data_IF_657180226827
#
_entry.id   IF_657180226827
#
_cell.length_a   1.000
_cell.length_b   1.000
_cell.length_c   1.000
_cell.angle_alpha   90.00
_cell.angle_beta   90.00
_cell.angle_gamma   90.00
#
_symmetry.space_group_name_H-M   'P 1'
#
loop_
_entity.id
_entity.type
_entity.pdbx_description
1 polymer ?
#
# COMPACT_ATOMS: atom_id res chain seq x y z
N UNK A 1 -17.78 41.45 -12.46
CA UNK A 1 -17.39 40.21 -11.56
C UNK A 1 -16.82 39.22 -12.47
N UNK A 2 -15.65 39.08 -12.94
CA UNK A 2 -14.85 37.87 -13.78
C UNK A 2 -16.06 36.76 -13.45
N UNK A 3 -16.25 35.59 -14.05
CA UNK A 3 -17.18 34.63 -13.92
C UNK A 3 -16.14 33.37 -13.22
N UNK A 4 -16.20 32.60 -12.44
CA UNK A 4 -15.74 31.69 -11.60
C UNK A 4 -14.44 30.62 -12.57
N UNK A 5 -13.51 30.82 -12.45
CA UNK A 5 -12.82 29.46 -13.49
C UNK A 5 -13.80 28.51 -13.86
N UNK A 6 -13.19 28.07 -14.89
CA UNK A 6 -14.02 26.57 -15.37
C UNK A 6 -12.90 25.66 -14.56
N UNK A 7 -14.70 24.70 -14.51
CA UNK A 7 -14.15 23.20 -13.75
C UNK A 7 -12.51 23.08 -12.91
N UNK A 8 -12.67 23.32 -11.84
CA UNK A 8 -11.25 23.81 -11.24
C UNK A 8 -10.19 22.47 -11.06
N UNK A 9 -9.01 22.70 -11.91
CA UNK A 9 -7.94 21.73 -12.13
C UNK A 9 -6.95 21.58 -10.62
N UNK A 10 -7.76 22.04 -9.58
CA UNK A 10 -7.06 21.71 -8.12
C UNK A 10 -7.77 21.50 -7.84
N UNK A 11 -7.49 20.36 -6.51
CA UNK A 11 -8.31 19.88 -5.20
C UNK A 11 -8.26 21.47 -4.25
N UNK A 12 -9.45 22.17 -3.89
CA UNK A 12 -9.67 22.79 -2.37
C UNK A 12 -10.02 21.91 -1.58
N UNK A 13 -9.34 22.09 -0.59
CA UNK A 13 -9.89 21.67 0.65
C UNK A 13 -9.82 22.14 1.38
N UNK A 14 -11.11 23.32 1.91
CA UNK A 14 -11.39 24.09 3.15
C UNK A 14 -11.40 23.56 4.67
N UNK A 15 -10.30 24.23 5.27
CA UNK A 15 -10.10 24.21 6.65
C UNK A 15 -11.48 24.69 7.29
N UNK A 16 -12.97 24.50 7.21
CA UNK A 16 -14.20 25.16 7.61
C UNK A 16 -14.79 22.97 7.61
N UNK A 17 -14.65 22.78 6.27
CA UNK A 17 -15.03 21.55 6.09
C UNK A 17 -14.35 20.62 7.29
N UNK A 18 -13.05 20.63 7.53
CA UNK A 18 -12.29 19.94 8.18
C UNK A 18 -12.68 20.08 10.14
N UNK A 19 -12.82 21.34 10.12
CA UNK A 19 -13.41 21.78 11.67
C UNK A 19 -14.80 21.30 12.13
N UNK A 20 -15.69 21.66 10.83
CA UNK A 20 -17.07 21.75 11.29
C UNK A 20 -17.16 19.77 11.63
N UNK A 21 -16.36 18.86 10.64
CA UNK A 21 -16.57 17.80 10.22
C UNK A 21 -15.80 16.76 11.56
N UNK A 22 -14.87 17.78 12.94
CA UNK A 22 -14.69 17.39 14.06
C UNK A 22 -16.02 17.22 15.20
N UNK A 23 -16.72 17.63 14.97
CA UNK A 23 -18.25 17.58 15.85
C UNK A 23 -19.04 16.22 15.93
N UNK A 24 -18.54 15.27 15.43
CA UNK A 24 -19.69 14.12 15.34
C UNK A 24 -19.11 13.04 16.59
N UNK A 25 -20.02 13.06 17.43
CA UNK A 25 -20.01 12.31 19.01
C UNK A 25 -20.73 11.35 19.49
N UNK A 26 -21.21 10.80 18.34
CA UNK A 26 -22.14 9.57 18.70
C UNK A 26 -22.42 7.93 17.85
N UNK A 27 -20.54 8.04 17.33
CA UNK A 27 -20.50 6.73 16.80
C UNK A 27 -19.56 5.64 17.11
N UNK A 28 -20.50 4.70 17.72
CA UNK A 28 -19.74 3.29 18.24
C UNK A 28 -18.12 2.83 17.69
N UNK A 29 -17.73 3.16 17.74
CA UNK A 29 -16.14 2.64 17.84
C UNK A 29 -15.88 1.17 18.05
N UNK A 30 -16.58 0.26 19.07
CA UNK A 30 -16.38 -0.78 18.76
C UNK A 30 -17.16 -1.84 18.59
N UNK A 31 -18.44 -1.12 17.98
CA UNK A 31 -19.37 -1.62 17.13
C UNK A 31 -18.92 -1.89 15.39
N UNK A 32 -18.28 -2.93 14.96
CA UNK A 32 -17.86 -2.80 13.37
C UNK A 32 -18.62 -2.65 12.42
N UNK A 33 -20.26 -3.39 12.50
CA UNK A 33 -20.92 -3.23 11.74
C UNK A 33 -21.80 -2.15 11.57
N UNK A 34 -21.85 -0.81 13.02
CA UNK A 34 -22.05 0.53 13.04
C UNK A 34 -21.22 1.15 12.30
N UNK A 35 -20.21 1.03 12.59
CA UNK A 35 -18.65 1.91 11.86
C UNK A 35 -18.80 1.48 10.08
N UNK A 36 -18.55 0.45 9.91
CA UNK A 36 -18.90 -0.03 8.43
C UNK A 36 -20.37 0.84 7.62
N UNK A 37 -21.80 0.54 8.44
CA UNK A 37 -22.24 1.39 7.60
C UNK A 37 -22.67 3.25 7.65
N UNK A 38 -21.65 3.38 9.20
CA UNK A 38 -21.86 5.05 9.08
C UNK A 38 -20.96 5.35 7.59
N UNK A 39 -19.90 4.89 7.26
CA UNK A 39 -18.73 4.90 6.06
C UNK A 39 -19.75 4.58 4.73
N UNK A 40 -20.14 3.60 5.22
CA UNK A 40 -20.66 2.85 3.32
C UNK A 40 -22.11 3.71 2.87
N UNK A 41 -22.82 4.20 4.04
CA UNK A 41 -23.66 4.83 3.94
C UNK A 41 -24.03 6.34 3.76
N UNK A 42 -22.34 6.54 3.53
CA UNK A 42 -22.09 7.99 3.14
C UNK A 42 -21.52 8.01 1.69
N UNK A 43 -20.47 7.26 1.41
CA UNK A 43 -19.97 6.81 -0.10
C UNK A 43 -20.84 7.55 -1.25
N UNK A 44 -20.03 7.94 -2.10
CA UNK A 44 -20.97 8.47 -3.66
C UNK A 44 -21.33 7.10 -4.00
N UNK A 45 -22.13 6.85 -5.11
CA UNK A 45 -23.23 5.97 -5.28
C UNK A 45 -21.83 5.01 -6.02
N UNK A 46 -20.54 5.78 -7.05
CA UNK A 46 -19.33 5.53 -7.49
C UNK A 46 -18.38 5.66 -6.87
N UNK A 47 -17.17 5.07 -6.86
CA UNK A 47 -16.29 5.05 -6.56
C UNK A 47 -14.92 4.35 -7.44
N UNK A 48 -13.72 4.92 -6.95
CA UNK A 48 -12.75 4.55 -7.60
C UNK A 48 -11.89 4.15 -6.34
N UNK A 49 -11.03 2.63 -6.69
CA UNK A 49 -9.88 2.16 -5.68
C UNK A 49 -9.02 2.21 -6.80
N UNK A 50 -8.03 3.25 -5.98
CA UNK A 50 -6.72 3.46 -6.78
C UNK A 50 -5.70 2.68 -6.63
N UNK A 51 -5.29 1.81 -5.14
CA UNK A 51 -4.27 1.40 -5.48
C UNK A 51 -4.36 -0.20 -5.47
N UNK A 52 -3.40 -0.56 -5.85
CA UNK A 52 -3.38 -1.94 -6.64
C UNK A 52 -3.70 -3.39 -6.44
N UNK A 53 -3.64 -2.76 -4.85
CA UNK A 53 -4.28 -4.12 -3.87
C UNK A 53 -5.61 -3.96 -3.57
N UNK A 54 -6.40 -2.72 -4.21
CA UNK A 54 -7.87 -3.15 -4.29
C UNK A 54 -8.47 -2.25 -2.94
N UNK A 55 -7.89 -1.45 -1.99
CA UNK A 55 -7.97 -0.73 -0.86
C UNK A 55 -8.38 0.61 -0.60
N UNK A 56 -9.48 0.41 -1.01
CA UNK A 56 -10.82 2.11 -0.56
C UNK A 56 -10.33 2.70 0.89
N UNK A 57 -9.41 3.74 0.84
CA UNK A 57 -9.03 4.24 2.15
C UNK A 57 -9.68 5.28 2.23
N UNK A 58 -10.44 5.82 3.71
CA UNK A 58 -11.39 6.79 4.12
C UNK A 58 -10.30 6.99 5.73
N UNK A 59 -10.96 8.28 6.04
CA UNK A 59 -10.85 9.04 7.39
C UNK A 59 -12.03 9.69 8.02
N UNK A 60 -11.81 9.34 8.82
CA UNK A 60 -13.07 9.70 9.63
C UNK A 60 -12.50 10.66 10.82
N UNK A 61 -13.27 11.73 11.62
CA UNK A 61 -13.25 12.30 12.50
C UNK A 61 -14.38 11.53 13.60
N UNK A 62 -14.53 11.30 14.61
CA UNK A 62 -15.52 11.03 15.70
C UNK A 62 -14.41 11.26 17.26
N UNK A 63 -15.53 11.64 17.77
CA UNK A 63 -15.26 11.78 19.40
C UNK A 63 -13.94 12.52 19.87
N UNK A 64 -13.32 13.30 18.83
CA UNK A 64 -12.24 14.11 18.81
C UNK A 64 -10.80 13.07 18.64
N UNK A 65 -11.41 12.29 18.04
CA UNK A 65 -10.20 11.33 17.17
C UNK A 65 -10.32 11.25 15.92
N UNK A 66 -8.95 10.76 15.48
CA UNK A 66 -8.98 10.39 13.45
C UNK A 66 -9.30 9.15 14.00
N UNK A 67 -9.88 8.72 12.92
CA UNK A 67 -9.71 7.65 12.30
C UNK A 67 -9.54 6.95 11.06
N UNK A 68 -8.63 6.20 10.87
CA UNK A 68 -8.21 5.75 9.07
C UNK A 68 -9.00 4.73 9.35
N UNK A 69 -9.16 4.20 7.98
CA UNK A 69 -9.71 2.48 7.69
C UNK A 69 -9.60 2.26 6.07
N UNK A 70 -10.00 1.09 5.99
CA UNK A 70 -10.72 0.43 4.58
C UNK A 70 -11.58 0.01 4.39
N UNK A 71 -12.14 -0.24 3.16
CA UNK A 71 -12.80 -0.95 2.12
C UNK A 71 -12.12 -1.93 1.19
N UNK A 72 -12.09 -3.06 1.20
CA UNK A 72 -10.96 -4.06 0.73
C UNK A 72 -12.00 -5.23 -0.23
N UNK A 73 -12.01 -5.14 -1.47
CA UNK A 73 -12.60 -5.90 -2.76
C UNK A 73 -11.55 -7.28 -3.37
N UNK A 74 -10.73 -7.13 -1.96
CA UNK A 74 -9.46 -8.41 -2.12
C UNK A 74 -9.73 -9.53 -3.50
N UNK A 75 -8.50 -9.80 -4.06
CA UNK A 75 -8.95 -10.69 -5.09
C UNK A 75 -8.41 -12.04 -4.73
N UNK A 76 -9.42 -12.94 -5.11
CA UNK A 76 -9.34 -14.26 -4.94
C UNK A 76 -10.45 -14.60 -3.44
N UNK A 77 -11.28 -12.95 -2.78
CA UNK A 77 -12.12 -13.02 -2.42
C UNK A 77 -13.20 -12.39 -2.31
N UNK A 78 -13.48 -11.89 -3.29
CA UNK A 78 -14.13 -10.70 -3.60
C UNK A 78 -14.88 -11.70 -4.44
N UNK A 79 -14.51 -12.29 -5.09
CA UNK A 79 -15.83 -13.40 -5.79
C UNK A 79 -15.90 -14.44 -5.00
N UNK A 80 -16.07 -14.73 -3.97
CA UNK A 80 -16.24 -15.33 -2.86
C UNK A 80 -17.54 -14.72 -2.33
N UNK A 81 -17.57 -13.58 -2.54
CA UNK A 81 -18.91 -12.67 -1.42
C UNK A 81 -18.12 -11.82 -0.55
N UNK A 82 -16.92 -12.01 -0.10
CA UNK A 82 -16.08 -11.66 0.98
C UNK A 82 -15.48 -10.13 0.94
N UNK A 83 -16.52 -9.34 1.42
CA UNK A 83 -15.81 -8.01 1.66
C UNK A 83 -14.73 -7.87 2.95
N UNK A 84 -13.40 -6.87 2.72
CA UNK A 84 -12.78 -6.99 3.95
C UNK A 84 -12.80 -5.71 4.66
N UNK A 85 -13.04 -5.34 5.46
CA UNK A 85 -13.32 -3.97 6.36
C UNK A 85 -12.69 -3.62 7.72
N UNK A 86 -11.78 -2.54 7.87
CA UNK A 86 -10.79 -2.47 8.80
C UNK A 86 -10.95 -1.04 9.41
N UNK A 87 -10.50 -0.70 10.56
CA UNK A 87 -10.35 0.84 10.78
C UNK A 87 -9.65 0.85 12.25
N UNK A 88 -8.30 1.59 12.07
CA UNK A 88 -7.46 2.39 13.54
C UNK A 88 -7.75 3.66 13.95
N UNK A 89 -7.52 3.78 15.34
CA UNK A 89 -7.31 5.21 16.07
C UNK A 89 -5.75 5.74 15.10
N UNK A 90 -5.57 7.08 14.81
CA UNK A 90 -4.50 7.32 14.04
C UNK A 90 -3.91 7.89 14.73
N UNK A 91 -2.20 7.78 14.76
CA UNK A 91 -1.57 8.46 16.04
C UNK A 91 -1.01 9.56 15.15
N UNK A 92 -1.68 10.61 15.86
CA UNK A 92 -1.97 12.22 15.46
C UNK A 92 -0.68 12.94 16.25
N UNK A 93 -0.33 12.26 17.25
CA UNK A 93 1.18 12.91 18.02
C UNK A 93 1.48 11.94 18.97
N UNK A 94 3.25 12.53 19.24
CA UNK A 94 3.54 10.87 19.60
C UNK A 94 3.00 10.84 21.20
N UNK A 95 1.81 11.61 21.60
CA UNK A 95 1.46 11.57 23.39
C UNK A 95 0.26 10.33 23.24
N UNK A 96 -0.40 10.11 21.83
CA UNK A 96 -1.51 9.41 21.88
C UNK A 96 -0.85 7.81 22.16
N UNK A 97 -1.04 7.34 23.39
CA UNK A 97 -0.41 6.07 23.77
C UNK A 97 -1.74 4.98 23.75
N UNK A 98 -1.45 3.54 24.06
CA UNK A 98 -2.23 2.65 24.13
C UNK A 98 -3.20 2.45 25.41
N UNK A 99 -4.68 1.93 25.26
CA UNK A 99 -5.16 1.19 23.77
C UNK A 99 -5.52 2.30 22.85
N UNK A 100 -5.48 2.07 21.51
CA UNK A 100 -6.11 3.16 20.50
C UNK A 100 -6.80 1.61 19.58
N UNK A 101 -7.90 2.28 19.24
CA UNK A 101 -9.24 1.46 18.81
C UNK A 101 -8.46 1.17 17.53
N UNK A 102 -8.58 -0.47 17.26
CA UNK A 102 -8.21 -1.27 16.14
C UNK A 102 -9.13 -2.69 15.82
N UNK A 103 -9.71 -2.37 14.84
CA UNK A 103 -11.27 -3.65 14.73
C UNK A 103 -11.29 -3.55 13.16
N UNK A 104 -11.27 -4.97 12.98
CA UNK A 104 -11.69 -5.23 11.28
C UNK A 104 -12.72 -6.37 11.74
N UNK A 105 -13.11 -6.77 10.36
CA UNK A 105 -14.59 -7.80 10.51
C UNK A 105 -14.35 -8.00 8.48
N UNK A 106 -14.23 -9.47 8.49
CA UNK A 106 -14.82 -9.39 7.06
C UNK A 106 -16.44 -9.97 6.98
N UNK A 107 -16.89 -9.05 6.01
CA UNK A 107 -18.62 -8.95 5.89
C UNK A 107 -18.84 -10.09 4.60
N UNK A 108 -19.64 -10.70 4.73
CA UNK A 108 -20.06 -11.55 4.05
C UNK A 108 -21.96 -11.73 3.14
N UNK A 109 -22.73 -12.25 2.32
CA UNK A 109 -23.77 -12.63 2.71
C UNK A 109 -24.16 -12.68 4.00
N UNK A 110 -24.20 -13.45 4.75
CA UNK A 110 -24.57 -13.84 6.13
C UNK A 110 -24.69 -12.23 6.99
N UNK A 111 -23.55 -11.43 6.76
CA UNK A 111 -23.78 -9.78 7.27
C UNK A 111 -24.78 -8.80 6.63
N UNK A 112 -25.41 -9.54 5.63
CA UNK A 112 -26.56 -8.96 4.69
C UNK A 112 -25.15 -8.16 3.97
N UNK A 113 -24.27 -8.30 3.36
CA UNK A 113 -23.55 -7.42 2.69
C UNK A 113 -23.55 -8.46 1.38
N UNK A 114 -24.16 -7.73 -0.11
CA UNK A 114 -24.16 -8.66 -1.12
C UNK A 114 -22.99 -7.99 -2.48
N UNK A 115 -22.32 -8.80 -3.09
CA UNK A 115 -21.45 -8.36 -3.57
C UNK A 115 -21.52 -8.97 -5.25
N UNK A 116 -22.04 -8.03 -6.16
CA UNK A 116 -22.33 -8.57 -7.61
C UNK A 116 -20.74 -8.34 -8.73
N UNK A 117 -20.49 -8.99 -9.06
CA UNK A 117 -19.36 -9.13 -10.24
C UNK A 117 -19.77 -8.62 -11.34
N UNK A 118 -19.67 -6.98 -11.86
CA UNK A 118 -20.49 -6.60 -12.72
C UNK A 118 -19.15 -6.95 -13.81
N UNK A 119 -17.99 -6.81 -13.85
CA UNK A 119 -16.97 -7.07 -14.40
C UNK A 119 -15.74 -7.32 -13.79
N UNK A 120 -14.42 -7.67 -14.47
CA UNK A 120 -13.07 -8.10 -13.64
C UNK A 120 -12.66 -6.78 -12.61
N UNK A 121 -13.13 -5.54 -13.11
CA UNK A 121 -12.80 -4.45 -12.32
C UNK A 121 -13.69 -3.96 -11.78
N UNK A 122 -15.15 -4.15 -12.26
CA UNK A 122 -16.25 -3.40 -11.28
C UNK A 122 -17.36 -4.84 -10.72
N UNK A 123 -17.52 -4.07 -9.27
CA UNK A 123 -18.37 -5.02 -8.58
C UNK A 123 -19.34 -3.68 -7.61
N UNK A 124 -20.54 -4.38 -7.63
CA UNK A 124 -21.58 -3.72 -6.62
C UNK A 124 -21.85 -3.98 -5.54
N UNK A 125 -21.08 -2.78 -4.22
CA UNK A 125 -21.60 -3.55 -2.70
C UNK A 125 -22.71 -3.18 -2.87
N UNK A 126 -23.75 -4.30 -2.31
CA UNK A 126 -25.12 -3.73 -1.79
C UNK A 126 -25.21 -3.67 0.06
N UNK A 127 -25.13 -2.95 0.49
CA UNK A 127 -25.59 -3.06 2.14
C UNK A 127 -27.07 -2.47 2.83
N UNK A 128 -27.95 -2.68 3.23
CA UNK A 128 -28.77 -2.11 3.84
C UNK A 128 -29.54 -0.92 2.53
N UNK A 129 -29.85 -1.79 1.56
CA UNK A 129 -30.71 -1.35 0.18
C UNK A 129 -30.15 -0.43 -0.32
N UNK A 130 -28.65 0.37 0.50
CA UNK A 130 -27.71 1.32 -0.28
C UNK A 130 -26.93 -0.02 -1.25
N UNK A 131 -26.82 0.59 -2.83
CA UNK A 131 -25.82 -0.08 -3.51
C UNK A 131 -24.61 1.07 -4.13
N UNK A 132 -23.44 0.81 -3.83
CA UNK A 132 -22.38 1.18 -4.13
C UNK A 132 -21.84 0.77 -5.49
N UNK A 133 -21.27 0.74 -6.51
CA UNK A 133 -20.22 0.82 -7.41
C UNK A 133 -18.67 0.95 -7.03
N UNK A 134 -17.91 -0.20 -6.87
CA UNK A 134 -16.47 0.20 -6.58
C UNK A 134 -15.65 -0.40 -8.18
N UNK A 135 -15.00 0.58 -9.14
CA UNK A 135 -14.06 0.60 -9.97
C UNK A 135 -13.14 0.65 -9.70
N UNK A 136 -12.57 -1.21 -9.75
CA UNK A 136 -11.28 -1.09 -9.47
C UNK A 136 -10.17 -0.49 -10.37
N UNK A 137 -9.08 -0.39 -9.54
CA UNK A 137 -7.70 0.36 -10.84
C UNK A 137 -7.69 -0.54 -11.65
N UNK A 138 -7.74 0.04 -13.14
CA UNK A 138 -7.00 -0.65 -14.12
C UNK A 138 -5.58 -0.24 -14.83
N UNK A 139 -5.05 -1.27 -14.34
CA UNK A 139 -3.54 -0.65 -14.36
C UNK A 139 -2.86 -2.09 -15.62
N UNK A 140 -2.60 -1.69 -16.95
CA UNK A 140 -2.00 -2.68 -18.17
C UNK A 140 -0.59 -2.75 -17.41
N UNK A 141 -0.62 -4.08 -17.47
CA UNK A 141 0.80 -4.65 -17.30
C UNK A 141 1.96 -4.57 -18.28
N UNK A 142 2.00 -3.25 -19.37
CA UNK A 142 2.72 -3.16 -20.10
C UNK A 142 4.42 -3.37 -19.61
N UNK A 143 5.32 -3.55 -20.04
CA UNK A 143 6.39 -3.37 -19.51
C UNK A 143 6.76 -1.50 -19.81
N UNK A 144 8.05 -0.95 -18.95
CA UNK A 144 8.40 0.10 -19.01
C UNK A 144 8.58 0.88 -20.65
N UNK A 145 8.20 2.19 -20.91
CA UNK A 145 8.18 2.72 -22.21
C UNK A 145 9.42 3.42 -22.27
N UNK A 146 9.96 4.47 -20.76
CA UNK A 146 10.67 5.58 -20.46
C UNK A 146 12.12 4.93 -20.57
N UNK A 147 12.40 3.70 -20.58
CA UNK A 147 13.95 2.95 -20.05
C UNK A 147 13.97 1.49 -20.65
N UNK A 148 15.12 1.46 -21.26
CA UNK A 148 15.15 -0.82 -21.37
C UNK A 148 15.78 -0.81 -19.81
N UNK A 149 15.39 -2.65 -19.85
CA UNK A 149 15.60 -3.12 -19.09
C UNK A 149 16.77 -3.51 -19.01
N UNK A 150 18.03 -3.67 -18.07
CA UNK A 150 18.93 -4.44 -18.01
C UNK A 150 19.06 -5.50 -18.39
N UNK A 151 20.23 -6.11 -18.86
CA UNK A 151 20.48 -7.73 -19.43
C UNK A 151 19.96 -8.63 -18.61
N UNK A 152 19.98 -7.94 -17.24
CA UNK A 152 19.82 -8.98 -15.65
C UNK A 152 18.16 -9.18 -15.27
N UNK A 153 17.81 -7.94 -16.00
CA UNK A 153 16.30 -7.34 -15.26
C UNK A 153 15.50 -8.10 -16.24
N UNK A 154 13.95 -7.99 -15.34
CA UNK A 154 12.80 -8.47 -15.78
C UNK A 154 12.07 -7.83 -15.33
N UNK A 155 11.11 -7.19 -16.09
CA UNK A 155 9.48 -6.76 -15.17
C UNK A 155 9.06 -7.40 -14.83
N UNK A 156 8.39 -7.23 -13.69
CA UNK A 156 7.53 -8.09 -12.46
C UNK A 156 6.17 -7.67 -12.57
N UNK A 157 5.69 -6.19 -12.38
CA UNK A 157 4.63 -5.45 -12.11
C UNK A 157 4.58 -3.98 -12.22
N UNK A 158 3.69 -3.74 -12.49
CA UNK A 158 3.07 -2.18 -12.86
C UNK A 158 2.48 -1.78 -11.71
N UNK A 159 2.85 -1.04 -10.48
CA UNK A 159 1.67 -0.90 -9.47
C UNK A 159 1.42 0.41 -9.04
N UNK A 160 0.04 0.68 -8.55
CA UNK A 160 -0.01 2.12 -7.65
C UNK A 160 -0.27 1.94 -6.31
N UNK A 161 0.37 2.69 -5.55
CA UNK A 161 0.58 3.07 -3.84
C UNK A 161 -1.12 4.25 -3.26
N UNK A 162 -1.40 3.90 -2.63
CA UNK A 162 -2.03 4.71 -1.88
C UNK A 162 -1.24 5.88 -1.66
N UNK A 163 -0.40 6.33 -1.86
CA UNK A 163 0.55 7.73 -1.78
C UNK A 163 -0.02 8.60 -3.43
N UNK A 164 -0.44 7.83 -3.93
CA UNK A 164 -0.76 8.49 -5.74
C UNK A 164 0.25 8.14 -6.97
N UNK A 165 1.79 7.37 -5.61
CA UNK A 165 2.82 6.90 -6.65
C UNK A 165 2.61 5.65 -7.71
N UNK A 166 3.19 5.39 -8.75
CA UNK A 166 3.22 4.69 -9.40
C UNK A 166 4.93 3.79 -9.64
N UNK A 167 4.81 2.65 -9.47
CA UNK A 167 5.86 2.19 -9.60
C UNK A 167 6.36 0.23 -10.76
N UNK A 168 7.20 0.34 -11.00
CA UNK A 168 7.42 -0.64 -11.53
C UNK A 168 8.13 -1.86 -10.65
N UNK A 169 8.30 -3.36 -10.61
CA UNK A 169 8.68 -3.71 -9.90
C UNK A 169 9.25 -4.17 -10.77
N UNK A 170 11.10 -4.18 -10.47
CA UNK A 170 11.70 -5.20 -10.99
C UNK A 170 12.60 -5.75 -10.49
N UNK A 171 13.32 -7.44 -11.09
CA UNK A 171 13.73 -8.60 -10.86
C UNK A 171 15.29 -8.45 -11.62
N UNK A 172 16.42 -8.57 -10.82
CA UNK A 172 17.38 -8.90 -10.99
C UNK A 172 17.55 -10.63 -10.64
N UNK A 173 17.82 -11.22 -12.16
CA UNK A 173 18.00 -12.56 -12.12
C UNK A 173 19.19 -12.91 -11.85
N UNK A 174 20.69 -12.35 -11.98
CA UNK A 174 21.63 -12.58 -11.23
C UNK A 174 21.95 -12.72 -10.30
N UNK A 175 21.80 -11.62 -9.74
CA UNK A 175 21.73 -11.74 -7.85
C UNK A 175 20.23 -11.67 -6.93
N UNK A 176 19.36 -12.19 -7.98
CA UNK A 176 17.96 -12.64 -7.59
C UNK A 176 17.52 -11.31 -6.31
N UNK A 177 17.61 -10.51 -6.85
CA UNK A 177 16.67 -9.61 -5.53
C UNK A 177 15.23 -8.75 -6.75
N UNK A 178 14.65 -7.79 -5.75
CA UNK A 178 13.72 -6.87 -6.17
C UNK A 178 13.97 -5.48 -6.29
N UNK A 179 13.51 -4.96 -6.96
CA UNK A 179 13.80 -3.01 -6.42
C UNK A 179 12.81 -2.41 -7.24
N UNK A 180 12.47 -1.47 -6.99
CA UNK A 180 11.01 -0.70 -7.20
C UNK A 180 12.06 0.91 -8.20
N UNK A 181 11.45 0.82 -9.25
CA UNK A 181 11.54 2.28 -10.38
C UNK A 181 10.10 2.86 -10.36
N UNK A 182 10.60 4.22 -10.18
CA UNK A 182 9.29 4.87 -10.41
C UNK A 182 8.58 5.26 -12.25
N UNK A 183 7.83 4.96 -11.77
CA UNK A 183 6.78 5.31 -13.13
C UNK A 183 6.42 6.33 -13.57
N UNK A 184 7.58 7.52 -14.28
CA UNK A 184 7.00 8.40 -14.80
C UNK A 184 6.22 8.74 -16.46
N UNK A 185 5.70 7.39 -16.72
CA UNK A 185 4.80 7.40 -17.84
C UNK A 185 3.98 8.51 -17.46
N UNK A 186 3.05 7.91 -16.13
CA UNK A 186 2.17 8.36 -15.43
C UNK A 186 2.59 10.16 -14.60
N UNK A 187 1.28 10.36 -14.92
CA UNK A 187 1.58 12.14 -13.47
C UNK A 187 2.38 11.80 -12.24
N UNK A 188 3.23 12.27 -11.93
CA UNK A 188 3.67 12.03 -10.50
C UNK A 188 3.04 13.07 -9.57
N UNK A 189 2.24 12.48 -8.24
CA UNK A 189 1.40 13.52 -7.42
C UNK A 189 2.20 14.40 -6.63
N UNK A 190 3.54 14.73 -6.95
CA UNK A 190 4.65 15.18 -6.01
C UNK A 190 5.23 15.65 -6.64
N UNK A 191 6.03 16.65 -6.29
CA UNK A 191 7.32 17.58 -7.01
C UNK A 191 8.85 17.19 -6.41
N UNK A 192 9.63 16.79 -7.00
CA UNK A 192 10.89 15.91 -6.63
C UNK A 192 11.57 17.26 -6.47
N UNK A 193 12.38 17.28 -5.69
CA UNK A 193 13.38 18.04 -5.43
C UNK A 193 14.78 17.63 -5.53
N UNK A 194 15.82 18.07 -6.45
CA UNK A 194 17.57 17.20 -6.28
C UNK A 194 18.01 17.56 -5.07
N UNK A 195 18.64 16.54 -4.13
CA UNK A 195 18.82 17.11 -3.07
C UNK A 195 20.67 16.89 -3.43
N UNK A 196 20.97 15.61 -3.88
CA UNK A 196 22.27 15.60 -4.62
C UNK A 196 22.54 15.37 -6.13
N UNK A 197 23.21 15.07 -6.98
CA UNK A 197 23.95 15.02 -8.24
C UNK A 197 23.31 14.20 -8.69
N UNK A 198 22.69 13.06 -7.87
CA UNK A 198 22.16 11.38 -8.48
C UNK A 198 20.93 11.07 -7.60
N UNK A 199 20.26 12.46 -6.24
CA UNK A 199 19.40 12.04 -5.11
C UNK A 199 18.46 13.19 -5.70
N UNK A 200 17.02 12.73 -6.01
CA UNK A 200 15.67 13.28 -5.70
C UNK A 200 14.76 12.83 -4.34
N UNK A 201 14.00 13.82 -3.91
CA UNK A 201 13.57 13.39 -2.79
C UNK A 201 12.05 14.07 -2.86
N UNK A 202 11.05 13.15 -2.98
CA UNK A 202 9.73 14.01 -3.07
C UNK A 202 9.43 14.68 -2.27
N UNK A 203 9.09 15.98 -1.95
CA UNK A 203 8.71 17.16 -1.13
C UNK A 203 7.73 16.75 -0.47
N UNK A 204 6.81 16.12 -0.62
CA UNK A 204 5.71 15.60 -0.05
C UNK A 204 5.72 14.24 0.81
N UNK A 205 6.04 13.02 0.22
CA UNK A 205 6.15 11.48 0.94
C UNK A 205 7.42 11.57 1.21
N UNK A 206 8.68 12.40 1.05
CA UNK A 206 9.89 12.21 1.64
C UNK A 206 10.43 10.62 1.06
N UNK A 207 10.24 10.40 -0.14
CA UNK A 207 10.73 9.11 -1.15
C UNK A 207 11.70 9.63 -1.56
N UNK A 208 12.85 9.02 -1.51
CA UNK A 208 14.16 9.35 -2.00
C UNK A 208 14.36 8.32 -3.19
N UNK A 209 14.86 9.13 -4.34
CA UNK A 209 15.14 8.49 -5.70
C UNK A 209 16.15 8.43 -6.38
N UNK A 210 17.32 7.55 -6.68
CA UNK A 210 18.37 7.13 -7.06
C UNK A 210 18.59 7.91 -8.31
N UNK A 211 19.08 8.43 -9.81
CA UNK A 211 19.06 8.81 -10.20
C UNK A 211 20.13 7.88 -11.30
N UNK A 212 19.70 6.53 -11.80
CA UNK A 212 20.26 5.54 -12.73
C UNK A 212 20.32 6.09 -14.25
N UNK A 213 21.47 6.32 -14.30
CA UNK A 213 21.89 7.54 -15.61
C UNK A 213 22.40 6.50 -16.60
N UNK A 214 22.88 4.76 -16.14
CA UNK A 214 23.28 4.05 -16.77
C UNK A 214 21.88 3.09 -17.73
N UNK A 215 20.49 3.65 -17.16
CA UNK A 215 19.53 3.03 -18.02
C UNK A 215 18.18 3.76 -18.00
N UNK A 216 18.56 4.87 -18.71
CA UNK A 216 17.91 6.09 -19.27
C UNK A 216 17.38 7.32 -18.19
N UNK A 217 18.27 7.11 -17.24
CA UNK A 217 17.91 8.51 -16.36
C UNK A 217 16.69 7.92 -15.67
N UNK A 218 16.35 6.98 -15.80
CA UNK A 218 15.18 6.22 -14.58
C UNK A 218 15.84 6.14 -12.87
N UNK A 219 14.48 6.96 -12.57
CA UNK A 219 14.45 6.60 -10.53
C UNK A 219 14.33 5.83 -10.12
N UNK A 220 14.98 5.24 -9.13
CA UNK A 220 15.17 3.79 -8.40
C UNK A 220 14.42 4.17 -7.17
N UNK A 221 13.60 3.80 -6.41
CA UNK A 221 13.35 4.05 -5.13
C UNK A 221 14.42 3.59 -4.22
N UNK A 222 15.06 4.76 -3.69
CA UNK A 222 16.12 4.11 -2.51
C UNK A 222 16.06 4.09 -0.60
N UNK A 223 15.38 4.71 -0.79
CA UNK A 223 14.49 5.00 0.41
C UNK A 223 13.17 5.75 0.87
N UNK A 224 12.80 5.41 2.26
CA UNK A 224 11.66 6.26 2.19
C UNK A 224 11.66 6.70 3.84
N UNK A 225 10.88 8.01 4.13
CA UNK A 225 11.16 8.76 5.16
C UNK A 225 10.48 8.01 6.45
N UNK A 226 11.08 7.49 7.63
CA UNK A 226 10.52 7.11 8.50
C UNK A 226 10.03 7.36 9.60
N UNK A 227 9.40 8.99 9.51
CA UNK A 227 8.41 9.23 10.39
C UNK A 227 7.32 8.72 9.79
N UNK A 228 7.31 8.61 8.56
CA UNK A 228 5.68 8.07 7.77
C UNK A 228 5.41 6.80 8.29
N UNK A 229 6.55 5.87 7.83
CA UNK A 229 5.99 4.70 8.33
C UNK A 229 5.70 4.32 9.77
N UNK A 230 6.24 5.44 10.98
CA UNK A 230 6.15 5.32 12.17
C UNK A 230 4.87 5.64 12.35
N UNK A 231 3.64 6.34 11.74
CA UNK A 231 2.85 6.54 11.73
C UNK A 231 1.82 5.68 10.98
N UNK A 232 2.41 5.18 10.22
CA UNK A 232 1.41 4.47 8.86
C UNK A 232 0.48 5.15 8.06
N UNK A 233 1.08 6.69 7.79
CA UNK A 233 0.28 6.95 6.77
C UNK A 233 0.47 6.81 5.39
N UNK A 234 -0.37 7.52 4.60
CA UNK A 234 -0.02 7.08 3.17
C UNK A 234 1.38 7.23 2.25
N UNK A 235 2.54 7.79 2.97
CA UNK A 235 3.86 7.68 2.51
C UNK A 235 4.71 6.57 3.42
N UNK A 236 4.24 5.60 3.62
CA UNK A 236 5.13 4.89 4.06
C UNK A 236 5.37 3.72 3.22
N UNK A 237 5.27 3.60 2.26
CA UNK A 237 6.03 2.86 1.20
C UNK A 237 5.62 1.62 0.40
N UNK A 238 5.74 1.57 -0.29
CA UNK A 238 4.75 0.52 -1.45
C UNK A 238 4.96 -0.71 -0.90
N UNK A 239 5.10 -1.57 -0.04
CA UNK A 239 5.60 -2.58 0.37
C UNK A 239 4.47 -3.72 0.32
N UNK A 240 3.20 -3.47 0.19
CA UNK A 240 1.56 -4.17 0.07
C UNK A 240 1.38 -4.16 -0.93
N UNK A 241 1.43 -2.60 -1.46
CA UNK A 241 0.68 -2.48 -2.66
C UNK A 241 1.09 -3.09 -4.36
N UNK A 242 1.16 -4.65 -4.27
CA UNK A 242 1.07 -5.48 -5.54
C UNK A 242 -0.36 -5.31 -6.80
N UNK A 243 0.15 -5.40 -7.54
CA UNK A 243 -1.11 -5.41 -8.44
C UNK A 243 -1.99 -6.75 -8.20
N UNK A 244 -2.91 -7.04 -7.57
CA UNK A 244 -3.61 -8.05 -7.56
C UNK A 244 -4.51 -8.76 -8.57
N UNK A 245 -4.99 -7.70 -9.20
CA UNK A 245 -5.53 -8.15 -9.74
C UNK A 245 -4.94 -8.47 -11.35
N UNK A 246 -3.96 -8.70 -11.51
CA UNK A 246 -3.03 -9.14 -13.08
C UNK A 246 -2.15 -10.41 -12.22
N UNK A 247 -2.37 -10.76 -11.14
CA UNK A 247 -1.84 -11.81 -10.20
C UNK A 247 -1.22 -13.18 -11.43
N UNK A 248 -2.10 -13.30 -11.59
CA UNK A 248 -2.03 -14.24 -13.01
C UNK A 248 -1.35 -14.37 -14.21
N UNK A 249 -1.10 -13.18 -14.54
CA UNK A 249 -0.12 -12.65 -16.11
C UNK A 249 1.29 -11.92 -15.04
N UNK A 250 1.34 -11.75 -14.39
CA UNK A 250 2.12 -11.11 -13.35
C UNK A 250 3.12 -12.58 -12.76
N UNK A 251 2.70 -13.21 -12.30
CA UNK A 251 3.10 -14.33 -11.51
C UNK A 251 4.41 -14.11 -10.42
N UNK A 252 3.85 -12.91 -9.31
CA UNK A 252 4.78 -12.11 -8.21
C UNK A 252 4.92 -13.00 -7.37
N UNK A 253 4.02 -14.19 -6.76
CA UNK A 253 4.95 -14.87 -6.08
C UNK A 253 6.19 -15.92 -6.63
N UNK A 254 6.24 -16.08 -7.58
CA UNK A 254 7.41 -16.91 -8.45
C UNK A 254 8.57 -16.11 -8.45
N UNK A 255 8.72 -14.18 -8.60
CA UNK A 255 9.65 -13.55 -8.14
C UNK A 255 10.08 -13.44 -6.62
N UNK A 256 8.78 -13.53 -5.81
CA UNK A 256 9.28 -13.52 -4.59
C UNK A 256 9.71 -14.64 -3.92
N UNK A 257 9.18 -15.70 -4.23
CA UNK A 257 10.14 -17.31 -4.07
C UNK A 257 11.98 -17.49 -4.81
N UNK A 258 11.59 -16.49 -5.84
CA UNK A 258 13.41 -16.62 -6.18
C UNK A 258 14.23 -15.69 -5.66
N UNK A 259 13.45 -14.41 -5.15
CA UNK A 259 14.50 -13.08 -4.30
C UNK A 259 14.58 -14.00 -2.81
N UNK A 260 13.30 -14.90 -2.28
CA UNK A 260 13.71 -15.37 -1.07
C UNK A 260 13.36 -16.56 -1.49
N UNK A 261 13.71 -17.33 -0.83
CA UNK A 261 14.15 -19.11 -1.47
C UNK A 261 12.95 -19.40 -0.35
N UNK A 262 13.43 -18.83 0.81
CA UNK A 262 12.43 -19.49 2.18
C UNK A 262 10.77 -19.90 2.29
N UNK A 263 10.38 -18.89 0.74
CA UNK A 263 8.97 -18.52 0.83
C UNK A 263 8.09 -19.77 -0.01
N UNK A 264 9.18 -20.63 -0.58
CA UNK A 264 8.35 -21.77 -1.03
C UNK A 264 7.32 -22.84 -0.16
N UNK A 265 6.21 -23.11 -1.09
CA UNK A 265 5.19 -23.56 -0.03
C UNK A 265 4.54 -22.61 1.49
N UNK A 266 5.03 -21.94 1.29
CA UNK A 266 4.06 -20.49 2.54
C UNK A 266 3.56 -19.80 1.69
N UNK A 267 3.94 -19.34 0.93
CA UNK A 267 2.47 -18.19 0.32
C UNK A 267 1.90 -18.73 -0.77
N UNK A 268 0.93 -18.06 -1.32
CA UNK A 268 -0.10 -18.16 -2.18
C UNK A 268 0.08 -17.62 -3.35
N UNK A 269 -0.37 -17.22 -4.10
CA UNK A 269 0.02 -16.68 -5.72
C UNK A 269 0.08 -15.33 -5.64
N UNK A 270 -0.69 -14.62 -4.72
CA UNK A 270 -0.84 -13.36 -4.29
C UNK A 270 0.66 -13.01 -3.38
N UNK A 271 0.80 -14.23 -2.58
CA UNK A 271 2.15 -13.45 -1.66
C UNK A 271 1.75 -13.42 -0.50
N UNK A 272 0.34 -14.17 0.19
CA UNK A 272 -0.20 -14.09 1.29
C UNK A 272 0.30 -15.56 2.11
N UNK A 273 0.63 -15.26 3.31
CA UNK A 273 0.78 -16.87 3.77
C UNK A 273 0.31 -17.76 3.90
N UNK A 274 0.34 -18.61 4.16
CA UNK A 274 -0.59 -20.21 4.20
C UNK A 274 -0.31 -20.98 5.10
N UNK A 275 0.78 -20.34 5.81
CA UNK A 275 1.41 -21.14 6.92
C UNK A 275 0.77 -20.61 8.30
N UNK A 276 0.02 -19.12 8.39
CA UNK A 276 0.11 -18.56 9.66
C UNK A 276 -1.24 -18.52 9.79
N UNK A 277 -2.00 -18.93 10.82
CA UNK A 277 -3.37 -18.09 11.28
C UNK A 277 -4.38 -16.92 10.80
N UNK A 278 -2.81 -15.77 11.03
CA UNK A 278 -3.27 -14.33 10.45
C UNK A 278 -3.13 -14.66 8.67
N UNK A 279 -3.61 -13.46 8.12
CA UNK A 279 -3.77 -13.21 6.51
C UNK A 279 -2.63 -11.87 7.02
N UNK A 280 -1.17 -12.55 6.50
CA UNK A 280 0.28 -11.55 6.56
C UNK A 280 0.38 -11.98 5.25
N UNK A 281 0.87 -10.93 4.60
CA UNK A 281 1.53 -10.59 3.15
C UNK A 281 2.81 -10.62 2.95
N UNK A 282 3.76 -11.49 2.43
CA UNK A 282 5.01 -10.82 2.01
C UNK A 282 5.11 -9.19 2.20
N UNK A 283 5.98 -8.69 2.57
CA UNK A 283 6.09 -7.35 2.46
C UNK A 283 7.66 -7.29 1.64
N UNK A 284 7.28 -6.44 0.29
CA UNK A 284 8.10 -6.28 -0.81
C UNK A 284 8.97 -4.90 -0.96
N UNK A 285 9.59 -4.71 0.69
CA UNK A 285 10.24 -3.73 1.13
C UNK A 285 12.04 -3.13 0.25
N UNK A 286 12.12 -3.23 -0.70
CA UNK A 286 13.70 -3.47 -1.18
C UNK A 286 14.39 -2.22 -1.20
N UNK A 287 14.17 -1.16 -0.07
CA UNK A 287 14.73 0.34 -0.07
C UNK A 287 14.85 0.57 1.79
N UNK A 288 15.20 1.53 2.03
CA UNK A 288 16.23 2.00 3.30
C UNK A 288 15.16 2.80 3.64
N UNK A 289 15.00 2.44 5.26
CA UNK A 289 13.85 3.91 6.35
C UNK A 289 15.22 4.52 7.05
N UNK A 290 14.69 6.12 6.34
CA UNK A 290 15.24 6.89 6.95
C UNK A 290 15.07 7.86 7.76
N UNK A 291 15.45 8.75 8.99
CA UNK A 291 14.89 9.35 9.92
C UNK A 291 15.27 10.39 10.20
N UNK A 292 16.74 10.53 9.51
CA UNK A 292 17.60 12.09 9.81
C UNK A 292 18.22 12.32 7.79
N UNK A 293 18.72 13.53 7.40
CA UNK A 293 19.17 13.37 5.95
C UNK A 293 20.87 12.75 5.89
N UNK A 294 21.32 12.90 7.26
CA UNK A 294 22.45 12.06 7.53
C UNK A 294 22.34 10.81 7.66
N UNK A 295 21.41 10.29 8.09
CA UNK A 295 21.24 8.43 7.75
C UNK A 295 21.09 7.96 6.00
N UNK A 296 20.41 8.96 5.29
CA UNK A 296 20.11 9.06 4.45
C UNK A 296 21.24 9.16 3.42
N UNK A 297 22.40 10.16 3.51
CA UNK A 297 23.79 10.37 3.02
C UNK A 297 24.86 9.35 3.56
N UNK A 298 24.46 8.77 4.62
CA UNK A 298 25.34 7.38 4.66
C UNK A 298 24.86 6.33 3.80
N UNK A 299 23.48 6.17 4.06
CA UNK A 299 23.25 4.74 3.24
C UNK A 299 23.47 4.92 1.49
N UNK A 300 23.16 6.74 1.23
CA UNK A 300 23.36 6.80 -0.02
C UNK A 300 24.88 6.48 -0.32
N UNK A 301 26.19 7.02 0.55
CA UNK A 301 27.93 6.65 0.55
C UNK A 301 27.97 4.96 0.23
N UNK A 302 27.24 4.22 0.58
CA UNK A 302 27.29 3.06 0.82
C UNK A 302 26.74 2.36 -0.85
N UNK A 303 25.73 3.11 -1.31
CA UNK A 303 24.68 2.34 -2.59
C UNK A 303 26.00 2.95 -3.50
N UNK A 304 26.53 3.89 -3.25
CA UNK A 304 27.55 4.33 -4.24
C UNK A 304 29.01 3.80 -3.91
N UNK A 305 29.37 3.22 -3.33
CA UNK A 305 30.33 2.29 -3.12
C UNK A 305 30.29 0.85 -4.00
N UNK A 306 29.37 0.59 -4.21
CA UNK A 306 28.68 -0.72 -4.00
C UNK A 306 29.68 -1.26 -5.43
N UNK A 307 29.35 -2.16 -5.86
CA UNK A 307 29.68 -2.54 -7.31
C UNK A 307 28.60 -2.89 -7.73
N UNK A 308 27.70 -3.57 -7.10
CA UNK A 308 26.01 -3.07 -7.56
C UNK A 308 25.33 -1.97 -6.51
N UNK A 309 24.53 -1.01 -7.15
CA UNK A 309 24.16 -0.27 -5.78
C UNK A 309 22.45 -0.69 -6.15
N UNK A 310 22.33 -1.21 -7.06
CA UNK A 310 20.79 -2.07 -6.95
C UNK A 310 20.38 -3.14 -5.99
N UNK A 311 21.24 -3.97 -5.81
CA UNK A 311 21.72 -4.96 -4.32
C UNK A 311 21.59 -4.48 -3.30
N UNK A 312 22.25 -3.76 -2.67
CA UNK A 312 22.52 -2.45 -2.14
C UNK A 312 21.50 -1.67 -1.19
N UNK A 313 20.49 -1.12 -1.88
CA UNK A 313 19.31 -0.93 -2.06
C UNK A 313 18.19 -1.94 -1.90
N UNK A 314 18.20 -3.29 -2.32
CA UNK A 314 17.12 -4.17 -2.18
C UNK A 314 17.19 -4.42 -1.07
N UNK A 315 18.73 -4.69 -0.30
CA UNK A 315 18.69 -5.19 1.31
C UNK A 315 18.55 -3.98 2.00
N UNK A 316 17.99 -3.01 1.89
CA UNK A 316 17.37 -2.14 2.71
C UNK A 316 17.76 -1.10 3.96
N UNK A 317 19.11 -2.16 3.93
CA UNK A 317 20.02 -2.33 5.64
C UNK A 317 21.05 -1.47 5.73
N UNK A 318 21.31 -0.72 6.20
CA UNK A 318 22.41 0.15 7.15
C UNK A 318 23.49 -0.84 7.75
N UNK A 319 24.19 -1.81 7.77
CA UNK A 319 25.17 -2.45 8.55
C UNK A 319 26.08 -1.62 9.53
N UNK A 320 26.22 -1.02 10.73
CA UNK A 320 27.21 0.01 11.28
C UNK A 320 28.69 -1.14 11.43
N UNK A 321 28.87 -2.11 12.10
CA UNK A 321 29.63 -2.49 12.38
C UNK A 321 30.61 -3.49 11.66
N UNK A 322 30.07 -4.29 10.47
CA UNK A 322 30.79 -5.11 9.80
C UNK A 322 30.81 -5.07 7.68
N UNK A 323 30.25 -4.12 7.65
CA UNK A 323 30.14 -4.00 5.77
C UNK A 323 29.41 -4.94 5.41
N UNK A 324 29.27 -5.85 5.84
CA UNK A 324 27.44 -7.10 5.40
C UNK A 324 26.94 -7.33 6.25
N UNK A 325 25.75 -7.53 5.54
CA UNK A 325 24.63 -7.15 5.98
C UNK A 325 23.55 -8.87 7.05
N UNK A 326 22.98 -8.51 8.06
CA UNK A 326 22.21 -9.34 8.59
C UNK A 326 20.97 -8.47 8.88
N UNK A 327 19.78 -9.17 9.08
CA UNK A 327 18.07 -8.90 8.68
C UNK A 327 17.98 -8.42 9.74
N UNK A 328 17.01 -7.26 10.06
CA UNK A 328 16.02 -6.84 11.14
C UNK A 328 15.00 -7.82 10.81
N UNK A 329 14.42 -8.68 11.49
CA UNK A 329 12.84 -9.35 12.16
C UNK A 329 12.11 -8.82 11.26
N UNK A 330 10.89 -9.43 10.98
CA UNK A 330 9.98 -8.58 10.20
C UNK A 330 8.67 -7.42 11.18
N UNK A 331 8.93 -6.45 10.93
CA UNK A 331 7.47 -5.19 11.25
C UNK A 331 6.53 -6.60 11.22
N UNK A 332 5.96 -6.36 12.52
CA UNK A 332 4.93 -7.12 12.06
C UNK A 332 3.87 -5.62 11.64
N UNK A 333 3.42 -6.27 9.92
CA UNK A 333 2.51 -5.46 9.64
C UNK A 333 1.52 -5.11 10.46
N UNK A 334 0.49 -3.82 10.80
CA UNK A 334 -0.54 -3.90 11.52
C UNK A 334 -1.51 -4.31 10.43
N UNK A 335 -2.35 -5.58 9.95
CA UNK A 335 -3.09 -5.42 9.41
C UNK A 335 -3.37 -7.01 9.71
N UNK A 336 -5.29 -7.64 9.77
CA UNK A 336 -5.40 -7.28 11.03
C UNK A 336 -5.69 -9.27 11.58
N UNK A 337 -5.71 -9.38 12.71
CA UNK A 337 -6.26 -10.59 13.50
C UNK A 337 -7.84 -10.59 13.29
N UNK A 338 -8.38 -11.64 12.66
CA UNK A 338 -9.56 -12.17 12.44
C UNK A 338 -10.09 -13.04 13.58
N UNK A 339 -10.95 -12.32 14.59
CA UNK A 339 -11.45 -13.27 15.78
C UNK A 339 -11.91 -14.93 14.97
N UNK A 340 -11.51 -15.57 16.21
CA UNK A 340 -12.49 -16.88 15.34
C UNK A 340 -13.37 -17.25 15.59
N UNK A 341 -13.86 -17.47 13.82
CA UNK A 341 -14.90 -17.85 13.87
C UNK A 341 -15.81 -18.71 14.49
N UNK A 342 -16.50 -18.97 15.46
CA UNK A 342 -16.82 -20.38 15.90
C UNK A 342 -17.33 -21.28 14.64
N UNK A 343 -16.97 -22.15 14.60
CA UNK A 343 -16.86 -23.91 13.63
C UNK A 343 -18.59 -24.27 13.48
N UNK A 344 -18.96 -24.02 12.83
CA UNK A 344 -20.58 -24.70 12.67
C UNK A 344 -20.14 -26.01 12.58
N UNK A 345 -21.33 -26.66 13.53
CA UNK A 345 -21.43 -28.33 13.87
C UNK A 345 -20.39 -29.11 14.35
N UNK A 346 -20.43 -29.40 15.27
CA UNK A 346 -20.98 -30.51 15.89
C UNK A 346 -22.06 -30.88 16.85
N UNK A 347 -22.83 -31.15 16.31
CA UNK A 347 -24.33 -31.98 16.98
C UNK A 347 -23.66 -33.14 16.32
N UNK A 348 -24.64 -34.21 17.15
CA UNK A 348 -24.64 -35.73 17.72
C UNK A 348 -22.96 -36.17 17.43
N UNK A 349 -22.89 -37.00 18.67
CA UNK A 349 -23.10 -37.81 19.42
C UNK A 349 -22.93 -37.46 21.17
#
# INVERSE_FOLDING_TARGET
MSEPPAEADTLLILNQDWIEGQASYSLDLDNVDEVFWHVFSRLPDNVIVYPSENYFYFKLFVNGKQIWGNIRLAAGRRENGVLSFAYFEYRESPYVYEPRVRKSKYFTDADGVIIDELDAFTFDVRYNQRTVTFNLNKLPQDPPKLFALAPNEEFVMKTYDESGYQFFLIYNNKLRYLFWVLNEEAELPDALQQVQADLYVGRRSGFAFMLDKENDDRKILVAIRGANATVNNYYDGPFDQLADNYVDETNVSEYLIKAIPSLENRIDKYGYYTDKEESSRVAVSPYFVYFSDAELAQFMGAVRRAEDPKFVISKGILDRRSGITYVPTPYPTPYPTPYKTPSPNSSDD
#
